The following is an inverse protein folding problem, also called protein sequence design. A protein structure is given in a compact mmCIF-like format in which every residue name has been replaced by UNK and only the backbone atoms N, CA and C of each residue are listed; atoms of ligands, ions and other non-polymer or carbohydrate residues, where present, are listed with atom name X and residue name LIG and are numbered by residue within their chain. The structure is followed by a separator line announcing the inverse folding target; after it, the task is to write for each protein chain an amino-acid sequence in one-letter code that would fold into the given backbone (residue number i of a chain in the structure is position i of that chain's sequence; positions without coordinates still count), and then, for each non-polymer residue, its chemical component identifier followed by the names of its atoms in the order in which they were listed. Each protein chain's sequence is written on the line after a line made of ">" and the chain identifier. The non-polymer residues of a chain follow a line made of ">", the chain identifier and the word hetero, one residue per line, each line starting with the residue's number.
data_IF_499113683407
#
_entry.id   IF_499113683407
#
_cell.length_a   1.000
_cell.length_b   1.000
_cell.length_c   1.000
_cell.angle_alpha   90.00
_cell.angle_beta   90.00
_cell.angle_gamma   90.00
#
_symmetry.space_group_name_H-M   'P 1'
#
loop_
_entity.id
_entity.type
_entity.pdbx_description
1 polymer ?
#
# COMPACT_ATOMS: atom_id res chain seq x y z
N UNK A 1 0.87 122.94 140.80
CA UNK A 1 2.16 122.65 141.64
C UNK A 1 3.70 122.81 140.76
N UNK A 2 4.12 123.60 141.04
CA UNK A 2 5.47 123.86 140.48
C UNK A 2 6.46 122.78 141.23
N UNK A 3 7.64 121.94 139.86
CA UNK A 3 8.91 121.96 140.05
C UNK A 3 9.11 121.28 138.90
N UNK A 4 9.95 121.94 138.14
CA UNK A 4 11.30 122.31 138.64
C UNK A 4 12.12 121.76 137.26
N UNK A 5 13.30 122.33 136.17
CA UNK A 5 13.74 121.64 135.12
C UNK A 5 14.95 120.57 135.80
N UNK A 6 15.12 119.70 134.94
CA UNK A 6 16.38 119.25 135.22
C UNK A 6 17.50 119.31 134.07
N UNK A 7 18.31 120.38 134.35
CA UNK A 7 19.32 120.51 134.07
C UNK A 7 20.25 119.65 133.89
N UNK A 8 21.13 119.04 132.93
CA UNK A 8 21.77 118.16 133.12
C UNK A 8 22.79 117.96 134.13
N UNK A 9 23.00 117.07 134.66
CA UNK A 9 24.10 116.32 135.75
C UNK A 9 25.31 115.98 134.60
N UNK A 10 26.51 116.02 134.96
CA UNK A 10 27.56 115.93 134.37
C UNK A 10 27.95 116.51 132.96
N UNK A 11 29.30 116.58 132.70
CA UNK A 11 29.51 117.00 131.34
C UNK A 11 29.78 115.69 130.44
N UNK A 12 29.83 114.15 131.00
CA UNK A 12 30.05 113.22 130.13
C UNK A 12 28.90 113.26 129.18
N UNK A 13 27.97 113.28 129.51
CA UNK A 13 26.80 112.49 128.72
C UNK A 13 26.54 113.25 127.63
N UNK A 14 27.18 114.61 127.21
CA UNK A 14 26.58 115.43 126.17
C UNK A 14 28.36 114.88 125.15
N UNK A 15 28.85 114.26 125.67
CA UNK A 15 30.33 114.22 124.64
C UNK A 15 29.86 112.64 124.03
N UNK A 16 29.23 111.26 124.79
CA UNK A 16 28.67 110.47 124.50
C UNK A 16 27.49 110.91 122.75
N UNK A 17 26.42 111.56 123.14
CA UNK A 17 25.87 112.06 121.91
C UNK A 17 26.41 112.26 120.62
N UNK A 18 27.42 113.68 120.76
CA UNK A 18 27.69 113.95 119.94
C UNK A 18 29.12 113.01 119.31
N UNK A 19 29.43 111.85 119.87
CA UNK A 19 30.34 110.83 119.29
C UNK A 19 29.40 109.90 118.54
N UNK A 20 27.64 109.49 119.07
CA UNK A 20 27.55 108.74 118.20
C UNK A 20 26.68 109.15 117.09
N UNK A 21 26.68 110.35 116.70
CA UNK A 21 26.09 111.45 115.90
C UNK A 21 27.23 111.64 115.12
N UNK A 22 28.06 111.74 115.36
CA UNK A 22 29.91 111.68 113.97
C UNK A 22 29.47 109.88 113.48
N UNK A 23 29.47 109.52 114.48
CA UNK A 23 29.45 107.70 113.38
C UNK A 23 28.40 107.48 112.54
N UNK A 24 27.13 107.61 113.03
CA UNK A 24 25.69 108.11 112.04
C UNK A 24 26.10 108.45 110.91
N UNK A 25 26.64 110.13 110.91
CA UNK A 25 27.37 110.66 109.62
C UNK A 25 28.68 110.15 108.94
N UNK A 26 29.14 109.01 109.36
CA UNK A 26 30.27 108.58 108.98
C UNK A 26 29.56 107.12 107.76
N UNK A 27 29.01 106.32 108.73
CA UNK A 27 28.42 105.25 108.26
C UNK A 27 27.22 105.80 107.17
N UNK A 28 26.55 106.53 107.35
CA UNK A 28 25.69 107.47 105.67
C UNK A 28 26.62 107.82 104.73
N UNK A 29 27.98 108.24 104.91
CA UNK A 29 28.82 108.26 103.76
C UNK A 29 28.99 107.22 103.28
N UNK A 30 29.37 106.15 104.10
CA UNK A 30 30.37 104.65 103.14
C UNK A 30 29.25 104.16 102.61
N UNK A 31 27.67 104.42 103.02
CA UNK A 31 26.50 103.93 102.10
C UNK A 31 26.70 104.56 101.54
N UNK A 32 26.38 105.44 100.97
CA UNK A 32 26.34 106.38 99.84
C UNK A 32 27.50 106.30 98.68
N UNK A 33 28.33 105.94 99.19
CA UNK A 33 29.58 105.72 98.27
C UNK A 33 29.59 104.04 97.87
N UNK A 34 28.84 103.37 98.47
CA UNK A 34 29.02 101.85 98.09
C UNK A 34 27.68 101.85 97.49
N UNK A 35 25.98 102.70 96.98
CA UNK A 35 25.69 102.62 96.08
C UNK A 35 25.52 103.36 95.22
N UNK A 36 26.35 104.27 95.20
CA UNK A 36 27.38 105.24 93.92
C UNK A 36 27.61 104.18 92.66
N UNK A 37 28.46 103.19 93.52
CA UNK A 37 29.37 102.15 92.53
C UNK A 37 28.83 100.87 92.49
N UNK A 38 27.75 100.93 92.78
CA UNK A 38 26.74 99.38 92.54
C UNK A 38 25.54 100.48 91.59
N UNK A 39 25.35 101.32 91.08
CA UNK A 39 24.73 102.39 90.15
C UNK A 39 25.71 102.40 89.01
N UNK A 40 27.06 102.65 89.23
CA UNK A 40 28.21 102.62 88.15
C UNK A 40 28.12 101.01 86.91
N UNK A 41 28.39 100.26 88.32
CA UNK A 41 28.23 98.97 87.78
C UNK A 41 26.79 98.48 87.31
N UNK A 42 25.85 98.72 87.60
CA UNK A 42 24.41 98.61 86.58
C UNK A 42 24.32 99.09 85.30
N UNK A 43 25.34 100.36 85.30
CA UNK A 43 24.84 101.34 84.21
C UNK A 43 25.64 100.42 83.08
N UNK A 44 26.99 99.93 82.95
CA UNK A 44 28.16 99.41 82.83
C UNK A 44 27.08 97.95 82.15
N UNK A 45 26.29 97.20 82.77
CA UNK A 45 25.82 96.26 82.11
C UNK A 45 24.81 96.51 81.56
N UNK A 46 24.10 97.57 81.80
CA UNK A 46 22.66 97.55 80.35
C UNK A 46 23.38 98.06 79.10
N UNK A 47 24.58 98.80 79.09
CA UNK A 47 25.01 99.36 78.38
C UNK A 47 25.59 98.21 77.33
N UNK A 48 26.24 97.01 77.78
CA UNK A 48 26.99 96.13 76.87
C UNK A 48 25.73 95.47 76.82
N UNK A 49 24.35 94.98 77.73
CA UNK A 49 23.33 94.49 77.05
C UNK A 49 22.50 95.32 76.02
N UNK A 50 22.93 96.26 75.48
CA UNK A 50 21.98 97.08 74.76
C UNK A 50 22.74 96.79 73.67
N UNK A 51 24.28 97.20 73.02
CA UNK A 51 24.64 96.40 72.38
C UNK A 51 24.38 95.05 71.38
N UNK A 52 24.10 95.38 69.85
CA UNK A 52 23.47 94.55 69.44
C UNK A 52 24.47 93.23 68.52
N UNK A 53 25.65 93.06 69.68
CA UNK A 53 26.56 91.68 69.41
C UNK A 53 25.45 90.39 68.93
N UNK A 54 24.61 90.45 70.37
CA UNK A 54 24.21 88.89 70.73
C UNK A 54 22.76 88.63 69.33
N UNK A 55 22.26 90.34 68.86
CA UNK A 55 21.52 89.79 67.52
C UNK A 55 22.11 89.71 66.36
N UNK A 56 23.42 90.55 66.23
CA UNK A 56 24.21 90.04 64.95
C UNK A 56 24.80 88.28 64.74
N UNK A 57 25.22 88.12 66.25
CA UNK A 57 25.60 86.50 66.04
C UNK A 57 24.74 85.74 65.98
N UNK A 58 23.53 85.84 66.81
CA UNK A 58 21.89 84.82 66.33
C UNK A 58 21.60 85.27 64.78
N UNK A 59 21.80 86.57 63.80
CA UNK A 59 21.57 86.13 62.61
C UNK A 59 22.70 85.83 61.69
N UNK A 60 24.10 85.80 62.24
CA UNK A 60 25.12 84.53 61.44
C UNK A 60 25.09 83.35 61.56
N UNK A 61 24.26 83.04 62.74
CA UNK A 61 24.53 81.76 62.88
C UNK A 61 23.10 81.00 61.96
N UNK A 62 21.23 81.95 61.70
CA UNK A 62 20.49 81.79 61.33
C UNK A 62 20.64 81.47 59.67
N UNK A 63 21.89 82.50 59.09
CA UNK A 63 22.30 82.67 57.66
C UNK A 63 22.98 81.25 57.41
N UNK A 64 23.85 80.88 58.81
CA UNK A 64 24.85 79.89 58.77
C UNK A 64 23.92 78.57 58.04
N UNK A 65 23.34 78.61 58.98
CA UNK A 65 21.93 77.58 58.65
C UNK A 65 21.04 77.49 57.71
N UNK A 66 20.67 78.45 57.65
CA UNK A 66 19.93 78.78 56.19
C UNK A 66 20.65 77.85 54.86
N UNK A 67 22.44 78.58 55.19
CA UNK A 67 22.36 78.10 53.65
C UNK A 67 23.41 77.01 53.49
N UNK A 68 23.48 76.28 54.82
CA UNK A 68 23.59 75.31 55.35
C UNK A 68 22.49 73.88 54.37
N UNK A 69 21.35 74.54 55.05
CA UNK A 69 20.00 74.01 54.82
C UNK A 69 19.78 73.79 52.82
N UNK A 70 20.16 74.88 52.65
CA UNK A 70 20.12 75.83 51.03
C UNK A 70 20.79 74.79 49.95
N UNK A 71 22.38 74.23 50.91
CA UNK A 71 23.31 73.66 50.20
C UNK A 71 22.40 71.97 50.22
N UNK A 72 21.99 71.36 51.13
CA UNK A 72 21.40 70.28 51.35
C UNK A 72 20.15 70.09 50.37
N UNK A 73 19.19 70.84 50.18
CA UNK A 73 18.38 70.92 49.75
C UNK A 73 18.33 71.47 47.72
N UNK A 74 19.73 71.94 47.72
CA UNK A 74 20.49 72.13 46.58
C UNK A 74 20.77 70.33 45.89
N UNK A 75 21.39 69.49 46.66
CA UNK A 75 22.02 68.74 46.61
C UNK A 75 21.12 67.42 46.50
N UNK A 76 19.54 67.45 47.57
CA UNK A 76 18.63 66.45 47.20
C UNK A 76 18.06 66.90 45.70
N UNK A 77 18.14 68.14 45.48
CA UNK A 77 17.26 68.15 44.25
C UNK A 77 18.18 67.89 43.20
N UNK A 78 18.91 67.87 42.97
CA UNK A 78 20.53 67.66 41.98
C UNK A 78 19.92 65.96 41.84
N UNK A 79 20.33 65.13 42.70
CA UNK A 79 20.38 64.17 43.12
C UNK A 79 18.95 63.31 42.60
N UNK A 80 17.21 64.01 42.46
CA UNK A 80 16.17 63.84 42.14
C UNK A 80 16.63 64.09 40.69
N UNK A 81 17.08 64.88 40.14
CA UNK A 81 17.27 65.52 38.66
C UNK A 81 17.83 64.20 38.19
N UNK A 82 18.89 63.89 38.98
CA UNK A 82 19.85 62.90 37.92
C UNK A 82 19.50 61.24 38.20
N UNK A 83 18.42 61.21 39.46
CA UNK A 83 17.89 59.94 39.26
C UNK A 83 16.37 59.81 38.35
N UNK A 84 15.69 61.50 38.08
CA UNK A 84 14.70 61.30 37.23
C UNK A 84 15.45 61.00 35.66
N UNK A 85 16.43 61.48 35.22
CA UNK A 85 17.35 61.83 33.91
C UNK A 85 17.74 60.15 33.71
N UNK A 86 18.28 59.16 34.59
CA UNK A 86 18.76 57.58 34.88
C UNK A 86 17.10 57.12 34.57
N UNK A 87 16.05 56.97 35.43
CA UNK A 87 15.25 56.72 35.20
C UNK A 87 14.35 57.07 33.58
N UNK A 88 14.17 58.08 33.41
CA UNK A 88 13.89 58.25 31.86
C UNK A 88 14.60 57.86 30.55
N UNK A 89 16.05 57.37 31.07
CA UNK A 89 16.94 56.70 29.93
C UNK A 89 16.49 55.14 29.64
N UNK A 90 16.25 54.73 31.25
CA UNK A 90 15.86 52.91 31.36
C UNK A 90 14.37 53.27 30.59
N UNK A 91 13.35 53.97 30.74
CA UNK A 91 12.35 53.64 30.44
C UNK A 91 12.14 53.81 29.10
N UNK A 92 13.26 54.64 28.48
CA UNK A 92 13.65 54.69 26.86
C UNK A 92 13.89 53.00 26.51
N UNK A 93 14.99 53.10 27.35
CA UNK A 93 15.61 51.89 27.12
C UNK A 93 14.82 50.67 27.35
N UNK A 94 13.42 50.35 27.94
CA UNK A 94 12.53 49.21 28.22
C UNK A 94 11.94 49.43 26.83
N UNK A 95 11.60 50.47 26.47
CA UNK A 95 10.52 50.61 25.45
C UNK A 95 11.12 49.83 24.30
N UNK A 96 12.33 50.01 23.95
CA UNK A 96 13.24 49.99 22.88
C UNK A 96 13.02 48.53 22.98
N UNK A 97 13.36 48.26 23.71
CA UNK A 97 13.51 46.41 24.28
C UNK A 97 12.14 45.32 23.48
N UNK A 98 11.34 46.40 24.28
CA UNK A 98 9.44 45.56 24.28
C UNK A 98 9.38 45.62 22.34
N UNK A 99 10.11 46.87 22.03
CA UNK A 99 9.59 46.96 20.59
C UNK A 99 10.52 46.01 19.70
N UNK A 100 12.05 45.69 20.24
CA UNK A 100 12.60 44.86 19.83
C UNK A 100 11.84 43.44 20.24
N UNK A 101 11.64 43.05 21.32
CA UNK A 101 10.45 41.81 21.42
C UNK A 101 9.36 41.22 20.58
N UNK A 102 9.19 42.24 20.19
CA UNK A 102 7.54 42.67 19.84
C UNK A 102 7.96 42.49 18.47
N UNK A 103 8.46 42.78 17.62
CA UNK A 103 9.17 42.42 16.17
C UNK A 103 10.09 40.70 16.14
N UNK A 104 10.48 41.19 16.98
CA UNK A 104 10.80 39.04 17.01
C UNK A 104 9.76 38.23 17.65
N UNK A 105 8.36 38.20 18.08
CA UNK A 105 7.42 37.65 18.55
C UNK A 105 6.67 37.51 16.97
N UNK A 106 6.52 38.54 16.29
CA UNK A 106 6.16 38.56 14.63
C UNK A 106 6.27 37.44 14.17
N UNK A 107 8.36 37.90 13.99
CA UNK A 107 9.04 37.07 13.30
C UNK A 107 8.98 35.26 13.60
N UNK A 108 8.66 34.84 14.66
CA UNK A 108 8.03 34.03 15.05
C UNK A 108 6.90 33.42 14.86
N UNK A 109 6.22 34.11 14.88
CA UNK A 109 4.53 33.73 14.57
C UNK A 109 4.49 33.58 12.86
N UNK A 110 4.98 34.79 12.17
CA UNK A 110 5.02 34.22 11.10
C UNK A 110 5.99 33.17 10.62
N UNK A 111 7.24 32.90 10.72
CA UNK A 111 7.51 31.50 10.78
C UNK A 111 6.71 29.96 11.09
N UNK A 112 6.25 30.00 12.08
CA UNK A 112 5.16 29.09 12.67
C UNK A 112 4.16 29.03 11.82
N UNK A 113 3.48 29.97 11.56
CA UNK A 113 2.59 29.96 10.10
C UNK A 113 2.87 29.17 8.85
N UNK A 114 4.00 30.03 8.51
CA UNK A 114 4.46 29.14 7.40
C UNK A 114 5.19 28.04 7.48
N UNK A 115 5.89 27.50 8.47
CA UNK A 115 6.04 26.11 8.70
C UNK A 115 5.26 24.88 8.70
N UNK A 116 3.36 25.74 9.25
CA UNK A 116 2.27 24.89 9.90
C UNK A 116 1.72 24.59 8.30
N UNK A 117 1.56 25.71 7.10
CA UNK A 117 1.31 25.49 5.67
C UNK A 117 2.06 24.73 5.08
N UNK A 118 3.36 24.19 5.20
CA UNK A 118 4.53 23.99 4.64
C UNK A 118 3.88 21.98 5.36
N UNK A 119 3.81 21.86 6.45
CA UNK A 119 3.42 20.88 7.00
C UNK A 119 2.01 20.18 6.60
N UNK A 120 1.05 21.38 6.60
CA UNK A 120 0.12 20.61 5.91
C UNK A 120 -0.34 20.27 4.63
N UNK A 121 0.55 21.36 3.77
CA UNK A 121 0.35 20.68 2.40
C UNK A 121 1.61 19.12 1.81
N UNK A 122 2.67 19.01 2.39
CA UNK A 122 3.43 17.74 2.68
C UNK A 122 1.82 16.78 3.29
N UNK A 123 1.96 16.90 4.28
CA UNK A 123 0.42 15.98 4.97
C UNK A 123 -0.35 15.87 3.53
N UNK A 124 -1.04 16.67 3.06
CA UNK A 124 -2.11 16.55 2.25
C UNK A 124 -1.25 15.99 1.15
N UNK A 125 0.14 15.93 0.39
CA UNK A 125 0.33 15.01 -0.69
C UNK A 125 0.63 13.34 -0.52
N UNK A 126 1.10 13.26 1.38
CA UNK A 126 1.28 12.26 1.59
C UNK A 126 0.14 11.74 1.84
N UNK A 127 -0.98 11.95 2.46
CA UNK A 127 -2.39 11.63 2.13
C UNK A 127 -2.44 11.05 0.75
N UNK A 128 -2.95 11.64 -0.04
CA UNK A 128 -2.64 11.26 -1.70
C UNK A 128 -2.26 10.40 -2.17
N UNK A 129 -1.08 10.36 -1.58
CA UNK A 129 0.07 9.29 -1.78
C UNK A 129 -0.48 7.73 -1.39
N UNK A 130 -0.99 7.92 0.25
CA UNK A 130 -1.19 6.59 0.57
C UNK A 130 -2.92 6.55 0.18
N UNK A 131 -3.79 7.50 -0.38
CA UNK A 131 -5.18 6.64 -1.26
C UNK A 131 -5.01 5.75 -2.28
N UNK A 132 -3.55 6.81 -3.22
CA UNK A 132 -3.44 6.19 -4.52
C UNK A 132 -3.00 4.34 -4.19
N UNK A 133 -1.81 4.50 -2.94
CA UNK A 133 -1.63 3.18 -2.73
C UNK A 133 -2.89 2.22 -2.52
N UNK A 134 -3.77 2.56 -1.34
CA UNK A 134 -4.55 1.93 -0.85
C UNK A 134 -5.36 1.21 -1.90
N UNK A 135 -6.16 2.43 -2.53
CA UNK A 135 -6.98 1.92 -3.86
C UNK A 135 -6.35 0.63 -4.49
N UNK A 136 -4.89 1.18 -5.23
CA UNK A 136 -3.96 -0.21 -5.82
C UNK A 136 -3.93 -1.27 -5.15
N UNK A 137 -3.50 -1.33 -3.67
CA UNK A 137 -3.43 -2.32 -3.39
C UNK A 137 -4.67 -3.51 -2.82
N UNK A 138 -6.07 -2.92 -3.05
CA UNK A 138 -7.26 -2.47 -2.96
C UNK A 138 -7.58 -3.62 -4.12
N UNK A 139 -7.39 -3.60 -5.10
CA UNK A 139 -7.59 -3.79 -6.95
C UNK A 139 -6.38 -5.02 -6.74
N UNK A 140 -4.93 -5.01 -6.34
CA UNK A 140 -4.04 -5.96 -5.90
C UNK A 140 -5.06 -7.44 -5.16
N UNK A 141 -5.78 -7.03 -4.44
CA UNK A 141 -5.96 -8.08 -3.10
C UNK A 141 -7.07 -8.63 -4.06
N UNK A 142 -8.02 -7.99 -4.49
CA UNK A 142 -9.05 -8.81 -5.44
C UNK A 142 -8.74 -9.48 -6.47
N UNK A 143 -7.60 -9.18 -7.32
CA UNK A 143 -7.16 -9.82 -8.32
C UNK A 143 -6.25 -11.06 -7.89
N UNK A 144 -6.17 -11.41 -6.49
CA UNK A 144 -5.32 -12.33 -5.56
C UNK A 144 -6.69 -13.07 -4.98
N UNK A 145 -7.49 -12.67 -4.85
CA UNK A 145 -8.39 -13.32 -4.26
C UNK A 145 -9.33 -14.18 -5.92
N UNK A 146 -9.63 -13.34 -6.72
CA UNK A 146 -9.58 -13.95 -8.15
C UNK A 146 -9.24 -15.64 -8.54
N UNK A 147 -7.35 -15.11 -7.77
CA UNK A 147 -6.40 -15.93 -8.58
C UNK A 147 -6.83 -16.73 -7.25
N UNK A 148 -7.19 -17.10 -6.38
CA UNK A 148 -7.39 -17.76 -5.09
C UNK A 148 -8.41 -18.71 -5.32
N UNK A 149 -9.35 -18.09 -5.56
CA UNK A 149 -10.56 -18.56 -6.05
C UNK A 149 -10.58 -19.66 -7.17
N UNK A 150 -9.85 -19.28 -8.36
CA UNK A 150 -9.57 -19.78 -9.45
C UNK A 150 -8.40 -21.06 -9.19
N UNK A 151 -7.61 -21.12 -7.86
CA UNK A 151 -6.81 -22.22 -7.43
C UNK A 151 -7.67 -23.06 -6.73
N UNK A 152 -8.51 -22.49 -5.59
CA UNK A 152 -9.68 -22.99 -5.26
C UNK A 152 -10.61 -23.94 -5.83
N UNK A 153 -10.99 -23.71 -7.12
CA UNK A 153 -11.89 -24.03 -7.99
C UNK A 153 -10.78 -25.18 -9.00
N UNK A 154 -9.52 -24.99 -9.47
CA UNK A 154 -9.02 -25.65 -9.61
C UNK A 154 -8.28 -27.16 -8.71
N UNK A 155 -8.33 -26.94 -7.16
CA UNK A 155 -8.14 -27.54 -6.17
C UNK A 155 -9.30 -28.43 -5.14
N UNK A 156 -10.52 -27.77 -6.06
CA UNK A 156 -11.43 -28.89 -5.75
C UNK A 156 -11.80 -29.54 -6.63
N UNK A 157 -11.38 -29.01 -8.15
CA UNK A 157 -11.78 -30.41 -9.00
C UNK A 157 -11.00 -31.28 -8.57
N UNK A 158 -12.04 -32.16 -8.17
CA UNK A 158 -11.66 -33.82 -7.77
C UNK A 158 -9.69 -34.36 -7.72
N UNK A 159 -9.11 -34.46 -7.35
CA UNK A 159 -8.20 -35.48 -7.52
C UNK A 159 -8.64 -36.65 -8.15
N UNK A 160 -9.83 -36.73 -8.50
CA UNK A 160 -10.14 -38.37 -9.50
C UNK A 160 -10.33 -37.68 -10.75
N UNK A 161 -10.61 -35.88 -11.03
CA UNK A 161 -10.93 -35.43 -12.14
C UNK A 161 -9.31 -34.92 -13.04
N UNK A 162 -8.39 -34.48 -11.69
CA UNK A 162 -7.13 -34.27 -12.36
C UNK A 162 -6.58 -36.22 -12.48
N UNK A 163 -7.02 -37.46 -11.97
CA UNK A 163 -6.38 -38.37 -12.45
C UNK A 163 -7.16 -38.80 -13.87
N UNK A 164 -8.50 -38.09 -13.79
CA UNK A 164 -9.01 -39.10 -15.30
C UNK A 164 -8.33 -37.80 -16.30
N UNK A 165 -7.77 -36.57 -16.32
CA UNK A 165 -7.16 -35.72 -17.19
C UNK A 165 -5.43 -36.25 -17.42
N UNK A 166 -4.60 -37.35 -16.44
CA UNK A 166 -3.70 -37.68 -16.56
C UNK A 166 -3.66 -39.43 -17.58
N UNK A 167 -3.07 -39.34 -18.60
CA UNK A 167 -2.98 -40.54 -19.58
C UNK A 167 -2.07 -41.17 -19.65
N UNK A 168 -2.04 -42.11 -19.27
CA UNK A 168 -0.54 -43.11 -19.67
C UNK A 168 0.00 -43.27 -20.87
N UNK A 169 1.16 -43.75 -20.99
CA UNK A 169 1.94 -43.42 -22.60
C UNK A 169 1.01 -44.49 -23.34
N UNK A 170 0.75 -45.63 -22.40
CA UNK A 170 -0.22 -46.63 -23.16
C UNK A 170 -1.39 -46.23 -23.33
N UNK A 171 -1.76 -45.54 -22.83
CA UNK A 171 -3.31 -45.02 -23.52
C UNK A 171 -3.41 -43.79 -24.44
N UNK A 172 -2.28 -43.21 -24.25
CA UNK A 172 -1.97 -42.66 -25.63
C UNK A 172 -1.39 -42.85 -26.61
N UNK A 173 -0.50 -44.11 -26.08
CA UNK A 173 -0.32 -44.25 -27.84
C UNK A 173 -1.41 -45.28 -28.55
N UNK A 174 -2.21 -46.00 -27.34
CA UNK A 174 -3.48 -46.44 -28.23
C UNK A 174 -4.88 -45.70 -28.68
N UNK A 175 -4.81 -44.35 -27.86
CA UNK A 175 -6.02 -43.41 -28.62
C UNK A 175 -5.37 -42.86 -30.17
N UNK A 176 -3.66 -42.77 -30.22
CA UNK A 176 -3.12 -42.39 -31.48
C UNK A 176 -3.34 -43.51 -32.51
N UNK A 177 -3.08 -45.06 -32.45
CA UNK A 177 -3.59 -46.05 -33.56
C UNK A 177 -4.79 -45.90 -33.76
N UNK A 178 -5.50 -46.01 -32.65
CA UNK A 178 -7.29 -45.82 -33.09
C UNK A 178 -7.79 -44.34 -34.46
N UNK A 179 -7.33 -43.51 -33.48
CA UNK A 179 -7.24 -42.26 -34.44
C UNK A 179 -6.76 -41.94 -35.69
N UNK A 180 -5.96 -42.82 -35.93
CA UNK A 180 -4.99 -42.69 -37.05
C UNK A 180 -5.26 -44.16 -37.90
N UNK A 181 -6.26 -44.74 -37.44
CA UNK A 181 -6.97 -46.21 -38.18
C UNK A 181 -8.11 -45.58 -38.89
N UNK A 182 -8.56 -44.97 -38.22
CA UNK A 182 -10.30 -44.25 -38.38
C UNK A 182 -10.25 -43.03 -39.45
N UNK A 183 -8.95 -42.10 -39.28
CA UNK A 183 -8.71 -41.17 -40.34
C UNK A 183 -8.04 -41.82 -41.69
N UNK A 184 -7.28 -43.31 -41.38
CA UNK A 184 -7.09 -43.63 -42.70
C UNK A 184 -8.20 -44.75 -43.46
N UNK A 185 -9.02 -45.15 -42.57
CA UNK A 185 -10.24 -46.15 -43.47
C UNK A 185 -11.22 -44.36 -43.94
N UNK A 186 -11.20 -43.31 -42.91
CA UNK A 186 -11.94 -42.31 -43.54
C UNK A 186 -11.42 -41.56 -45.62
N UNK A 187 -10.28 -41.52 -44.99
CA UNK A 187 -9.64 -41.27 -46.19
C UNK A 187 -9.59 -42.36 -47.16
N UNK A 188 -9.45 -43.76 -47.11
CA UNK A 188 -9.30 -44.23 -47.91
C UNK A 188 -11.08 -44.91 -49.21
N UNK A 189 -12.36 -44.28 -47.82
CA UNK A 189 -13.50 -44.78 -48.27
C UNK A 189 -13.96 -43.32 -49.05
N UNK A 190 -13.62 -42.28 -48.43
CA UNK A 190 -14.28 -41.07 -48.83
C UNK A 190 -13.69 -40.35 -50.27
N UNK A 191 -14.46 -39.83 -51.36
CA UNK A 191 -13.54 -38.70 -51.74
C UNK A 191 -14.02 -37.48 -51.18
N UNK A 192 -13.50 -36.04 -52.38
CA UNK A 192 -13.06 -35.36 -51.81
C UNK A 192 -13.45 -34.43 -53.07
N UNK A 193 -13.78 -33.25 -52.40
CA UNK A 193 -13.84 -31.62 -53.46
C UNK A 193 -13.44 -30.86 -52.68
N UNK A 194 -12.60 -30.15 -53.77
CA UNK A 194 -11.62 -29.08 -53.57
C UNK A 194 -11.97 -27.66 -52.98
N UNK A 195 -11.98 -27.45 -52.33
CA UNK A 195 -12.80 -25.98 -51.73
C UNK A 195 -12.73 -24.79 -52.61
N UNK A 196 -11.57 -24.41 -53.19
CA UNK A 196 -11.06 -23.67 -53.99
C UNK A 196 -11.43 -23.49 -55.43
N UNK A 197 -11.30 -25.10 -56.22
CA UNK A 197 -11.87 -25.11 -57.66
C UNK A 197 -12.83 -25.70 -58.05
N UNK A 198 -13.82 -26.37 -56.45
CA UNK A 198 -15.19 -27.28 -57.28
C UNK A 198 -14.91 -28.99 -57.49
N UNK A 199 -13.59 -29.04 -58.13
CA UNK A 199 -13.28 -30.29 -58.45
C UNK A 199 -13.08 -31.54 -57.03
N UNK A 200 -14.19 -32.43 -58.01
CA UNK A 200 -14.04 -33.83 -56.96
C UNK A 200 -13.61 -34.84 -57.57
N UNK A 201 -12.77 -35.17 -56.42
CA UNK A 201 -11.85 -36.11 -56.30
C UNK A 201 -12.43 -37.70 -55.86
N UNK A 202 -11.92 -38.82 -56.57
CA UNK A 202 -12.35 -40.18 -55.81
C UNK A 202 -12.08 -40.83 -54.95
N UNK A 203 -12.40 -41.84 -54.39
CA UNK A 203 -11.74 -41.84 -53.03
C UNK A 203 -10.40 -42.99 -53.27
N UNK A 204 -10.37 -43.03 -54.57
CA UNK A 204 -8.35 -43.89 -55.13
C UNK A 204 -7.63 -42.77 -55.13
N UNK A 205 -7.80 -41.29 -55.26
CA UNK A 205 -6.77 -40.55 -55.83
C UNK A 205 -5.90 -40.06 -54.54
N UNK A 206 -6.44 -40.61 -53.23
CA UNK A 206 -5.68 -40.43 -52.33
C UNK A 206 -4.12 -40.81 -52.34
N UNK A 207 -2.97 -40.31 -52.19
CA UNK A 207 -1.97 -40.81 -51.62
C UNK A 207 -1.46 -40.32 -50.04
N UNK A 208 -1.25 -41.35 -49.60
CA UNK A 208 -1.53 -41.51 -47.97
C UNK A 208 -0.16 -41.94 -47.63
N UNK A 209 0.57 -40.91 -46.54
CA UNK A 209 2.05 -41.50 -45.65
C UNK A 209 0.86 -41.30 -44.20
N UNK A 210 1.84 -42.47 -43.77
CA UNK A 210 1.93 -42.82 -42.28
C UNK A 210 3.05 -42.63 -41.51
N UNK A 211 3.67 -42.05 -40.59
CA UNK A 211 4.80 -41.89 -39.78
C UNK A 211 4.64 -42.17 -38.18
N UNK A 212 5.77 -42.08 -37.39
CA UNK A 212 5.30 -42.47 -36.39
C UNK A 212 4.98 -40.70 -35.16
N UNK A 213 4.88 -39.75 -36.24
CA UNK A 213 4.45 -38.23 -35.95
C UNK A 213 3.12 -37.78 -36.50
N UNK A 214 2.76 -38.51 -37.71
CA UNK A 214 1.34 -38.03 -38.25
C UNK A 214 1.00 -38.67 -39.51
N UNK A 215 -0.06 -38.37 -40.06
CA UNK A 215 -0.77 -39.05 -41.55
C UNK A 215 -0.88 -37.61 -42.31
N UNK A 216 0.07 -38.21 -43.84
CA UNK A 216 -0.17 -36.91 -44.42
C UNK A 216 -1.09 -37.28 -45.78
N UNK A 217 -1.82 -37.51 -46.18
CA UNK A 217 -2.78 -37.10 -47.00
C UNK A 217 -2.97 -36.40 -48.17
N UNK A 218 -2.42 -36.58 -49.69
CA UNK A 218 -2.53 -35.20 -50.40
C UNK A 218 -3.31 -36.20 -51.45
N UNK A 219 -3.68 -34.95 -52.22
CA UNK A 219 -3.91 -35.71 -53.81
C UNK A 219 -3.40 -34.20 -54.75
N UNK A 220 -2.29 -34.62 -55.75
CA UNK A 220 -2.11 -33.34 -56.42
C UNK A 220 -2.81 -34.05 -58.06
N UNK A 221 -3.27 -32.91 -58.54
CA UNK A 221 -3.71 -32.92 -60.67
C UNK A 221 -3.27 -31.79 -61.03
N UNK A 222 -3.06 -32.13 -62.18
CA UNK A 222 -2.91 -31.31 -63.28
C UNK A 222 -1.49 -30.86 -63.58
N UNK A 223 -1.08 -29.97 -64.92
CA UNK A 223 0.35 -29.62 -65.72
C UNK A 223 0.82 -28.65 -63.84
N UNK A 224 2.00 -28.42 -64.73
CA UNK A 224 2.64 -28.25 -63.57
C UNK A 224 2.49 -26.56 -63.16
N UNK A 225 2.28 -25.85 -64.46
CA UNK A 225 1.09 -24.66 -64.19
C UNK A 225 0.01 -24.41 -63.59
N UNK A 226 -0.56 -25.49 -63.41
CA UNK A 226 -1.83 -25.16 -63.24
C UNK A 226 -1.91 -26.55 -62.09
N UNK A 227 -1.20 -26.89 -61.23
CA UNK A 227 -1.49 -27.85 -59.68
C UNK A 227 -2.07 -27.54 -59.25
N UNK A 228 -3.31 -28.24 -58.93
CA UNK A 228 -4.60 -28.45 -57.84
C UNK A 228 -3.84 -29.54 -56.62
N UNK A 229 -3.79 -28.90 -55.85
CA UNK A 229 -3.41 -29.59 -54.84
C UNK A 229 -4.13 -29.81 -52.96
N UNK A 230 -4.55 -30.90 -53.15
CA UNK A 230 -5.42 -30.88 -51.70
C UNK A 230 -4.40 -31.48 -50.47
N UNK A 231 -3.85 -30.97 -49.67
CA UNK A 231 -3.25 -31.62 -48.53
C UNK A 231 -3.75 -31.29 -47.09
N UNK A 232 -3.81 -33.28 -46.73
CA UNK A 232 -4.25 -32.83 -44.97
C UNK A 232 -2.99 -33.20 -44.60
N UNK A 233 -2.39 -32.82 -43.52
CA UNK A 233 -1.54 -33.12 -42.33
C UNK A 233 -1.94 -33.09 -41.05
N UNK A 234 -1.92 -34.33 -40.90
CA UNK A 234 -2.18 -34.92 -39.48
C UNK A 234 -1.38 -35.10 -38.43
N UNK A 235 -1.34 -34.26 -37.34
CA UNK A 235 -0.29 -35.00 -36.22
C UNK A 235 -1.14 -34.87 -35.02
N UNK A 236 -0.60 -35.95 -34.26
CA UNK A 236 -0.86 -36.64 -32.66
C UNK A 236 0.13 -35.90 -32.17
N UNK A 237 -0.32 -34.75 -30.56
CA UNK A 237 0.48 -34.11 -29.93
C UNK A 237 0.32 -35.01 -28.69
N UNK A 238 1.49 -35.42 -28.28
CA UNK A 238 1.64 -35.95 -26.75
C UNK A 238 2.52 -35.02 -25.96
N UNK A 239 1.68 -33.95 -25.31
CA UNK A 239 2.86 -33.01 -24.53
C UNK A 239 3.28 -34.12 -22.56
N UNK A 240 4.25 -34.14 -22.83
CA UNK A 240 4.91 -35.30 -21.77
C UNK A 240 5.85 -34.05 -21.39
N UNK A 241 5.80 -34.44 -19.67
CA UNK A 241 6.14 -34.19 -18.58
C UNK A 241 7.57 -34.48 -18.46
N UNK A 242 8.90 -34.27 -17.41
CA UNK A 242 10.04 -34.86 -17.12
C UNK A 242 9.81 -35.92 -16.29
N UNK A 243 8.57 -35.97 -16.00
CA UNK A 243 8.27 -37.52 -15.67
C UNK A 243 7.73 -38.42 -16.19
N UNK A 244 7.30 -38.10 -17.50
CA UNK A 244 6.55 -39.16 -18.37
C UNK A 244 4.81 -38.99 -18.34
N UNK A 245 4.18 -38.39 -17.63
CA UNK A 245 3.02 -38.30 -17.48
C UNK A 245 2.53 -37.24 -19.08
N UNK A 246 1.49 -37.65 -19.75
CA UNK A 246 0.49 -36.53 -20.22
C UNK A 246 -0.48 -35.96 -20.00
N UNK A 247 0.18 -34.48 -19.99
CA UNK A 247 -0.72 -33.04 -19.32
C UNK A 247 -1.32 -32.38 -20.48
N UNK A 248 -2.62 -31.64 -19.87
CA UNK A 248 -2.93 -30.51 -21.02
C UNK A 248 -2.12 -29.22 -20.73
N UNK A 249 -0.65 -29.02 -21.23
CA UNK A 249 -0.23 -28.05 -21.76
C UNK A 249 0.32 -27.92 -23.29
N UNK A 250 -0.68 -26.97 -24.06
CA UNK A 250 -0.45 -26.93 -25.72
C UNK A 250 -0.23 -25.12 -25.57
N UNK A 251 0.86 -24.58 -25.40
CA UNK A 251 1.62 -23.04 -24.73
C UNK A 251 1.91 -22.71 -25.98
N UNK A 252 3.28 -23.07 -26.45
CA UNK A 252 4.24 -22.20 -27.62
C UNK A 252 4.31 -23.01 -28.64
N UNK A 253 4.95 -24.43 -27.93
CA UNK A 253 5.08 -24.94 -29.33
C UNK A 253 3.95 -25.08 -30.64
N UNK A 254 2.99 -25.42 -30.34
CA UNK A 254 1.08 -25.74 -31.04
C UNK A 254 1.05 -24.23 -31.92
N UNK A 255 1.51 -22.98 -30.97
CA UNK A 255 1.50 -21.74 -31.58
C UNK A 255 2.27 -21.48 -32.53
N UNK A 256 3.82 -21.70 -32.21
CA UNK A 256 4.88 -21.59 -33.10
C UNK A 256 4.34 -22.65 -34.87
N UNK A 257 3.76 -24.08 -34.77
CA UNK A 257 3.38 -24.74 -35.66
C UNK A 257 2.46 -24.37 -36.40
N UNK A 258 1.12 -23.79 -36.09
CA UNK A 258 0.28 -23.34 -36.38
C UNK A 258 0.40 -22.16 -37.22
N UNK A 259 1.45 -21.22 -36.72
CA UNK A 259 2.07 -19.75 -37.32
C UNK A 259 3.03 -20.37 -38.30
N UNK A 260 3.44 -21.35 -38.40
CA UNK A 260 4.87 -21.34 -39.91
C UNK A 260 3.60 -22.26 -40.59
N UNK A 261 2.26 -23.30 -40.33
CA UNK A 261 2.00 -23.56 -41.23
C UNK A 261 1.05 -22.79 -41.92
N UNK A 262 0.89 -21.46 -41.54
CA UNK A 262 -0.13 -20.61 -42.10
C UNK A 262 0.74 -19.05 -43.04
N UNK A 263 1.93 -19.49 -42.40
CA UNK A 263 2.99 -18.45 -43.70
C UNK A 263 2.67 -18.96 -45.23
N UNK A 264 2.48 -17.80 -46.06
CA UNK A 264 2.66 -17.35 -47.44
C UNK A 264 3.46 -18.59 -47.41
N UNK A 265 3.54 -20.03 -47.96
CA UNK A 265 4.59 -20.83 -48.98
C UNK A 265 4.36 -20.48 -50.32
N UNK A 266 4.99 -21.23 -51.53
CA UNK A 266 5.07 -20.84 -52.77
C UNK A 266 3.77 -21.66 -53.63
N UNK A 267 2.96 -22.01 -52.67
CA UNK A 267 2.04 -22.77 -53.00
C UNK A 267 1.32 -22.07 -54.16
N UNK A 268 0.69 -23.25 -55.25
CA UNK A 268 -0.45 -22.57 -56.36
C UNK A 268 -1.52 -22.11 -55.64
N UNK A 269 -2.32 -21.37 -56.23
CA UNK A 269 -3.37 -20.87 -56.25
C UNK A 269 -4.51 -21.30 -56.35
N UNK A 270 -4.21 -22.53 -56.93
CA UNK A 270 -5.26 -23.84 -56.62
C UNK A 270 -5.12 -24.89 -55.61
N UNK A 271 -4.23 -24.62 -54.43
CA UNK A 271 -3.66 -25.51 -53.97
C UNK A 271 -4.31 -25.13 -52.54
N UNK A 272 -5.05 -26.03 -52.05
CA UNK A 272 -5.54 -26.08 -50.48
C UNK A 272 -5.13 -27.00 -49.31
N UNK A 273 -4.41 -26.52 -48.08
CA UNK A 273 -4.07 -27.01 -47.14
C UNK A 273 -4.92 -27.17 -45.92
N UNK A 274 -4.71 -28.18 -44.90
CA UNK A 274 -5.42 -28.40 -44.45
C UNK A 274 -3.63 -28.79 -42.98
N UNK A 275 -3.74 -28.38 -41.84
CA UNK A 275 -3.31 -28.93 -40.65
C UNK A 275 -4.18 -29.56 -39.44
N UNK A 276 -4.21 -30.53 -39.09
CA UNK A 276 -5.13 -31.10 -38.00
C UNK A 276 -4.44 -31.84 -37.00
N UNK A 277 -4.38 -31.02 -35.54
CA UNK A 277 -3.72 -31.30 -34.78
C UNK A 277 -4.28 -31.98 -33.57
N UNK A 278 -4.20 -33.20 -33.28
CA UNK A 278 -5.20 -33.70 -32.46
C UNK A 278 -4.23 -33.94 -30.93
N UNK A 279 -5.18 -33.87 -29.39
CA UNK A 279 -4.69 -33.88 -28.36
C UNK A 279 -5.84 -34.95 -27.96
N UNK A 280 -5.07 -36.00 -27.28
CA UNK A 280 -5.91 -36.71 -26.51
C UNK A 280 -6.35 -36.22 -24.66
N UNK A 281 -6.05 -35.31 -24.58
CA UNK A 281 -6.50 -34.42 -23.22
C UNK A 281 -6.82 -32.95 -23.30
N UNK A 282 -7.32 -32.52 -24.75
CA UNK A 282 -7.98 -31.55 -25.25
C UNK A 282 -7.19 -30.36 -25.52
N UNK A 283 -7.89 -29.02 -25.67
CA UNK A 283 -7.18 -28.07 -26.10
C UNK A 283 -7.30 -26.69 -24.52
N UNK A 284 -6.41 -25.72 -24.77
CA UNK A 284 -6.39 -24.59 -24.25
C UNK A 284 -7.00 -23.98 -24.87
N UNK A 285 -8.26 -22.83 -24.13
CA UNK A 285 -9.01 -21.69 -24.54
C UNK A 285 -8.37 -20.75 -25.55
N UNK A 286 -7.44 -20.54 -25.57
CA UNK A 286 -6.68 -19.56 -25.78
C UNK A 286 -6.13 -19.89 -27.07
N UNK A 287 -5.84 -21.45 -27.70
CA UNK A 287 -5.48 -22.19 -28.64
C UNK A 287 -6.54 -21.82 -29.61
N UNK A 288 -7.13 -22.37 -29.06
CA UNK A 288 -9.18 -22.89 -29.61
C UNK A 288 -9.33 -20.69 -30.29
N UNK A 289 -9.42 -19.94 -29.28
CA UNK A 289 -9.39 -18.71 -30.17
C UNK A 289 -8.51 -18.68 -31.11
N UNK A 290 -7.54 -18.60 -31.19
CA UNK A 290 -6.13 -18.61 -32.12
C UNK A 290 -6.53 -19.07 -33.44
N UNK A 291 -6.93 -20.53 -33.48
CA UNK A 291 -7.48 -21.10 -34.26
C UNK A 291 -8.71 -20.32 -35.00
N UNK A 292 -9.63 -20.42 -34.68
CA UNK A 292 -10.79 -19.85 -34.60
C UNK A 292 -10.62 -18.41 -35.60
N UNK A 293 -9.82 -17.67 -35.20
CA UNK A 293 -9.55 -16.31 -35.79
C UNK A 293 -8.83 -16.19 -37.08
N UNK A 294 -8.21 -17.21 -36.96
CA UNK A 294 -7.62 -17.48 -38.28
C UNK A 294 -8.62 -17.07 -39.81
N UNK A 295 -7.62 -16.04 -40.98
CA UNK A 295 -8.38 -15.67 -41.79
C UNK A 295 -7.60 -15.87 -42.95
N UNK A 296 -7.40 -17.44 -43.82
CA UNK A 296 -6.69 -17.89 -44.44
C UNK A 296 -7.65 -18.91 -45.69
N UNK A 297 -7.72 -18.50 -47.19
CA UNK A 297 -8.63 -19.11 -47.87
C UNK A 297 -7.99 -20.54 -48.40
N UNK A 298 -6.48 -20.69 -48.44
CA UNK A 298 -6.17 -21.69 -48.81
C UNK A 298 -5.28 -22.77 -47.56
N UNK A 299 -5.57 -22.23 -46.32
CA UNK A 299 -4.49 -22.95 -45.52
C UNK A 299 -6.16 -22.72 -44.17
N UNK A 300 -6.51 -24.13 -43.70
CA UNK A 300 -7.24 -24.45 -42.66
C UNK A 300 -6.46 -24.81 -41.33
N UNK A 301 -6.42 -24.95 -40.68
CA UNK A 301 -6.27 -25.40 -39.22
C UNK A 301 -7.61 -26.03 -38.44
N UNK A 302 -7.18 -27.28 -38.00
CA UNK A 302 -8.24 -28.19 -36.80
C UNK A 302 -7.78 -28.21 -36.16
N UNK A 303 -8.42 -28.54 -34.52
CA UNK A 303 -8.36 -29.20 -33.04
C UNK A 303 -9.11 -29.70 -32.94
N UNK A 304 -8.34 -31.14 -33.21
CA UNK A 304 -9.17 -32.41 -32.77
C UNK A 304 -9.01 -32.83 -30.99
N UNK A 305 -10.18 -32.64 -30.46
CA UNK A 305 -10.35 -32.65 -28.75
C UNK A 305 -11.14 -34.53 -28.52
N UNK A 306 -9.58 -34.84 -28.51
CA UNK A 306 -10.58 -37.09 -28.26
C UNK A 306 -10.82 -36.97 -26.79
N UNK A 307 -10.91 -36.42 -25.79
CA UNK A 307 -11.23 -36.30 -25.01
C UNK A 307 -13.11 -35.98 -24.90
N UNK A 308 -12.99 -34.45 -25.69
CA UNK A 308 -14.86 -33.99 -25.54
C UNK A 308 -15.36 -34.36 -27.15
N UNK A 309 -14.44 -35.60 -27.80
CA UNK A 309 -14.99 -35.60 -28.66
C UNK A 309 -15.17 -34.61 -30.26
N UNK A 310 -14.71 -33.14 -29.79
CA UNK A 310 -14.65 -31.76 -30.47
C UNK A 310 -13.80 -31.53 -31.71
N UNK A 311 -14.26 -30.89 -32.29
CA UNK A 311 -13.58 -30.22 -33.61
C UNK A 311 -13.33 -29.08 -33.32
N UNK A 312 -12.63 -27.93 -33.33
CA UNK A 312 -12.38 -26.51 -33.50
C UNK A 312 -11.58 -26.13 -35.11
N UNK A 313 -12.58 -25.44 -35.54
CA UNK A 313 -11.68 -25.16 -36.95
C UNK A 313 -11.39 -23.39 -37.15
N UNK A 314 -10.80 -22.74 -38.01
CA UNK A 314 -11.26 -21.96 -38.55
C UNK A 314 -12.22 -21.33 -39.41
N UNK A 315 -13.60 -21.30 -38.53
CA UNK A 315 -14.55 -21.52 -39.01
C UNK A 315 -14.88 -20.22 -40.01
N UNK A 316 -13.68 -18.72 -40.08
CA UNK A 316 -14.44 -17.72 -40.80
C UNK A 316 -14.47 -17.28 -41.89
N UNK A 317 -13.93 -18.72 -42.45
CA UNK A 317 -14.81 -18.83 -44.09
C UNK A 317 -15.20 -20.12 -44.57
N UNK A 318 -16.14 -19.53 -45.25
CA UNK A 318 -17.36 -20.62 -45.46
C UNK A 318 -17.17 -21.87 -46.54
N UNK A 319 -15.68 -21.75 -47.06
CA UNK A 319 -15.10 -22.88 -47.24
C UNK A 319 -14.18 -23.54 -46.59
N UNK A 320 -13.94 -23.30 -45.54
CA UNK A 320 -13.36 -24.40 -44.47
C UNK A 320 -13.75 -25.82 -43.85
N UNK A 321 -15.52 -24.94 -43.37
CA UNK A 321 -16.63 -25.57 -43.00
C UNK A 321 -16.61 -27.31 -43.60
N UNK A 322 -16.13 -27.48 -44.88
CA UNK A 322 -16.76 -28.69 -45.29
C UNK A 322 -15.89 -30.10 -44.75
N UNK A 323 -14.80 -29.65 -44.06
CA UNK A 323 -13.75 -30.61 -43.43
C UNK A 323 -14.16 -30.87 -41.94
N UNK A 324 -14.36 -30.08 -40.94
CA UNK A 324 -14.50 -29.95 -40.04
C UNK A 324 -15.11 -31.66 -39.28
N UNK A 325 -16.05 -32.25 -40.00
CA UNK A 325 -17.06 -33.44 -40.34
C UNK A 325 -15.54 -34.57 -40.42
N UNK A 326 -15.23 -34.05 -41.17
CA UNK A 326 -13.72 -35.44 -41.59
C UNK A 326 -13.05 -35.78 -40.02
N UNK A 327 -12.50 -35.34 -39.42
CA UNK A 327 -11.51 -35.19 -38.10
C UNK A 327 -12.77 -35.37 -37.08
N UNK A 328 -13.99 -35.33 -36.93
CA UNK A 328 -14.69 -35.77 -35.74
C UNK A 328 -14.33 -36.96 -35.00
N UNK A 329 -13.95 -37.47 -33.78
CA UNK A 329 -13.62 -38.81 -32.83
C UNK A 329 -14.76 -39.37 -33.20
N UNK A 330 -14.87 -40.64 -33.53
CA UNK A 330 -15.85 -41.29 -32.30
C UNK A 330 -16.18 -41.01 -31.20
N UNK A 331 -17.41 -40.48 -30.48
CA UNK A 331 -17.81 -40.45 -29.61
C UNK A 331 -17.47 -41.48 -28.31
N UNK A 332 -16.45 -41.05 -27.25
CA UNK A 332 -16.26 -41.70 -26.27
C UNK A 332 -17.34 -42.80 -25.94
N UNK A 333 -18.49 -41.75 -25.23
CA UNK A 333 -19.93 -42.52 -25.10
C UNK A 333 -20.51 -43.78 -26.16
N UNK A 334 -20.14 -43.70 -27.76
CA UNK A 334 -20.71 -44.19 -28.38
C UNK A 334 -19.78 -45.92 -28.65
N UNK A 335 -17.91 -45.28 -28.20
CA UNK A 335 -17.16 -46.24 -27.99
C UNK A 335 -17.66 -47.25 -26.94
N UNK A 336 -18.09 -46.79 -25.59
CA UNK A 336 -18.63 -47.20 -24.26
C UNK A 336 -19.58 -48.10 -24.49
N UNK A 337 -20.67 -47.20 -25.36
CA UNK A 337 -22.11 -48.11 -25.86
C UNK A 337 -21.79 -49.40 -26.45
N UNK A 338 -20.93 -49.15 -27.68
CA UNK A 338 -20.33 -50.70 -28.47
C UNK A 338 -19.36 -51.73 -27.74
N UNK A 339 -19.03 -51.14 -26.50
CA UNK A 339 -18.16 -52.13 -25.59
C UNK A 339 -19.41 -52.87 -24.63
N UNK A 340 -20.38 -51.77 -24.19
CA UNK A 340 -21.68 -52.43 -23.82
C UNK A 340 -22.32 -53.47 -24.18
N UNK A 341 -22.48 -53.29 -25.22
CA UNK A 341 -23.01 -54.29 -26.70
C UNK A 341 -22.61 -55.41 -26.63
N UNK A 342 -21.53 -55.30 -27.29
CA UNK A 342 -19.61 -56.73 -27.37
C UNK A 342 -20.00 -57.17 -26.10
N UNK A 343 -19.76 -56.59 -24.63
CA UNK A 343 -20.19 -57.60 -23.41
C UNK A 343 -21.19 -57.97 -23.27
N UNK A 344 -22.24 -57.45 -23.29
CA UNK A 344 -23.45 -58.08 -23.22
C UNK A 344 -24.07 -59.21 -24.27
N UNK A 345 -23.30 -59.15 -25.26
CA UNK A 345 -23.08 -60.73 -26.73
C UNK A 345 -22.53 -61.37 -25.84
N UNK A 346 -21.25 -60.90 -25.20
CA UNK A 346 -20.42 -61.78 -25.25
C UNK A 346 -20.64 -62.60 -23.98
N UNK A 347 -21.72 -62.08 -22.40
CA UNK A 347 -22.14 -62.64 -21.77
C UNK A 347 -22.88 -63.79 -22.07
N UNK A 348 -22.51 -65.18 -21.90
CA UNK A 348 -23.12 -66.98 -22.26
C UNK A 348 -24.09 -67.48 -21.37
N UNK A 349 -24.25 -66.62 -20.19
CA UNK A 349 -24.94 -67.28 -18.87
C UNK A 349 -24.15 -67.75 -18.16
N UNK A 350 -24.74 -67.88 -16.70
CA UNK A 350 -23.96 -68.20 -15.47
C UNK A 350 -23.27 -67.20 -15.11
N UNK A 351 -22.53 -67.22 -13.98
CA UNK A 351 -21.44 -65.99 -13.27
C UNK A 351 -20.45 -65.76 -14.40
N UNK A 352 -19.97 -64.68 -14.97
CA UNK A 352 -18.58 -64.21 -15.50
C UNK A 352 -18.07 -63.28 -15.26
N UNK A 353 -16.51 -63.36 -15.34
CA UNK A 353 -15.80 -62.33 -14.58
C UNK A 353 -15.25 -61.88 -15.75
N UNK A 354 -14.88 -60.64 -15.77
CA UNK A 354 -14.19 -59.46 -16.83
C UNK A 354 -12.99 -59.12 -16.60
N UNK A 355 -11.74 -58.99 -16.52
CA UNK A 355 -10.57 -58.19 -16.19
C UNK A 355 -10.42 -57.28 -16.75
N UNK A 356 -10.41 -56.03 -16.92
CA UNK A 356 -10.55 -54.43 -17.61
C UNK A 356 -9.19 -54.54 -18.43
N UNK A 357 -8.18 -54.88 -18.06
CA UNK A 357 -6.99 -54.96 -18.72
C UNK A 357 -6.75 -56.15 -19.88
N UNK A 358 -7.48 -57.56 -19.62
CA UNK A 358 -7.84 -58.59 -20.82
C UNK A 358 -8.94 -57.80 -21.76
N UNK A 359 -9.99 -57.70 -21.59
CA UNK A 359 -10.61 -57.15 -22.01
C UNK A 359 -10.65 -55.96 -23.36
N UNK A 360 -10.08 -54.87 -22.43
CA UNK A 360 -9.35 -53.68 -23.21
C UNK A 360 -8.26 -54.27 -24.54
N UNK A 361 -7.35 -55.76 -23.82
CA UNK A 361 -6.47 -55.97 -24.95
C UNK A 361 -7.47 -56.93 -26.08
N UNK A 362 -8.27 -57.18 -25.72
CA UNK A 362 -9.19 -58.67 -26.69
C UNK A 362 -10.10 -57.55 -28.01
N UNK A 363 -10.60 -56.73 -27.30
CA UNK A 363 -11.74 -55.42 -28.17
C UNK A 363 -10.69 -54.38 -28.05
N UNK A 364 -9.36 -54.65 -28.50
CA UNK A 364 -8.44 -53.41 -28.65
C UNK A 364 -9.10 -51.79 -28.15
N UNK A 365 -9.39 -51.72 -26.97
CA UNK A 365 -10.03 -50.31 -26.43
C UNK A 365 -8.95 -50.08 -25.22
N UNK A 366 -8.84 -48.57 -24.94
CA UNK A 366 -8.41 -48.17 -24.17
C UNK A 366 -9.20 -48.73 -22.58
N UNK A 367 -8.11 -48.95 -21.48
CA UNK A 367 -8.64 -49.85 -20.36
C UNK A 367 -9.50 -48.94 -19.22
N UNK A 368 -9.91 -47.19 -19.74
CA UNK A 368 -10.62 -46.40 -19.51
C UNK A 368 -12.53 -46.36 -20.15
N UNK A 369 -12.83 -47.08 -21.63
CA UNK A 369 -13.55 -47.21 -21.57
C UNK A 369 -13.94 -48.40 -21.31
N UNK A 370 -13.20 -49.98 -21.07
CA UNK A 370 -13.61 -50.82 -20.44
C UNK A 370 -14.28 -50.88 -19.40
N UNK A 371 -13.52 -49.73 -18.66
CA UNK A 371 -13.63 -49.38 -16.89
C UNK A 371 -15.39 -48.45 -16.91
N UNK A 372 -15.50 -48.20 -17.84
CA UNK A 372 -16.84 -46.89 -18.43
C UNK A 372 -17.48 -48.27 -17.74
N UNK A 373 -17.56 -48.98 -19.51
CA UNK A 373 -18.74 -49.65 -20.33
C UNK A 373 -18.99 -50.92 -18.39
N UNK A 374 -18.13 -51.07 -17.83
CA UNK A 374 -18.32 -51.69 -16.62
C UNK A 374 -19.19 -50.91 -15.48
N UNK A 375 -19.10 -49.77 -15.36
CA UNK A 375 -19.81 -49.09 -14.74
C UNK A 375 -21.25 -48.66 -14.98
N UNK A 376 -21.01 -48.94 -16.37
CA UNK A 376 -22.62 -48.63 -16.71
C UNK A 376 -23.41 -49.98 -17.12
N UNK A 377 -22.45 -51.54 -17.00
CA UNK A 377 -23.23 -52.47 -16.72
C UNK A 377 -23.65 -52.75 -15.52
N UNK A 378 -23.06 -52.20 -14.24
CA UNK A 378 -23.12 -51.86 -13.00
C UNK A 378 -24.35 -51.16 -12.64
N UNK A 379 -24.43 -50.12 -12.88
CA UNK A 379 -25.52 -49.15 -12.85
C UNK A 379 -26.89 -49.42 -13.82
N UNK A 380 -26.78 -50.24 -14.54
CA UNK A 380 -27.91 -51.31 -15.07
C UNK A 380 -28.06 -52.65 -14.58
N UNK A 381 -27.92 -52.83 -13.52
CA UNK A 381 -27.75 -53.89 -12.15
C UNK A 381 -27.37 -55.20 -13.15
N UNK A 382 -26.45 -54.79 -13.26
CA UNK A 382 -25.72 -56.21 -14.82
C UNK A 382 -24.59 -57.42 -14.05
N UNK A 383 -24.16 -56.47 -12.69
CA UNK A 383 -23.25 -57.13 -12.60
C UNK A 383 -22.53 -56.51 -10.69
N UNK A 384 -21.44 -56.96 -10.63
CA UNK A 384 -20.86 -55.75 -9.24
C UNK A 384 -19.22 -55.57 -9.49
N UNK A 385 -18.64 -54.80 -9.14
CA UNK A 385 -17.13 -54.43 -8.94
C UNK A 385 -16.62 -55.20 -7.99
N UNK A 386 -15.34 -56.12 -8.13
CA UNK A 386 -15.00 -57.07 -6.97
C UNK A 386 -13.29 -56.14 -7.35
N UNK A 387 -13.15 -55.25 -6.55
CA UNK A 387 -11.67 -55.09 -6.40
C UNK A 387 -10.53 -56.39 -5.82
N UNK A 388 -9.74 -56.68 -6.49
CA UNK A 388 -9.24 -58.33 -5.91
C UNK A 388 -7.86 -58.21 -5.31
N UNK A 389 -7.94 -59.13 -4.11
CA UNK A 389 -6.75 -59.03 -3.09
C UNK A 389 -5.37 -59.20 -3.73
N UNK A 390 -5.20 -58.32 -3.43
CA UNK A 390 -3.12 -58.05 -4.22
C UNK A 390 -3.23 -57.83 -5.85
N UNK A 391 -2.65 -56.97 -6.03
CA UNK A 391 -1.92 -56.75 -6.84
C UNK A 391 -2.35 -56.91 -8.16
N UNK A 392 -3.81 -57.17 -8.66
CA UNK A 392 -4.47 -56.68 -9.71
C UNK A 392 -4.96 -56.13 -10.12
N UNK A 393 -5.41 -55.23 -11.60
CA UNK A 393 -6.37 -54.16 -11.81
C UNK A 393 -7.60 -54.71 -12.02
N UNK A 394 -8.72 -53.91 -11.61
CA UNK A 394 -10.26 -53.85 -11.33
C UNK A 394 -10.44 -55.18 -12.11
N UNK A 395 -11.65 -55.88 -11.66
CA UNK A 395 -12.47 -57.29 -11.74
C UNK A 395 -14.07 -56.24 -11.69
N UNK A 396 -14.80 -57.01 -12.94
CA UNK A 396 -16.35 -56.64 -12.81
C UNK A 396 -16.61 -58.60 -13.31
N UNK A 397 -17.89 -58.62 -12.11
CA UNK A 397 -18.18 -59.47 -12.02
C UNK A 397 -19.85 -59.53 -12.70
N UNK A 398 -20.34 -59.77 -13.60
CA UNK A 398 -21.50 -60.48 -14.01
C UNK A 398 -21.93 -61.58 -13.29
N UNK A 399 -23.62 -60.90 -12.55
CA UNK A 399 -24.10 -61.90 -12.07
C UNK A 399 -25.19 -61.91 -12.57
N UNK A 400 -25.92 -63.30 -13.08
CA UNK A 400 -27.31 -63.18 -13.78
C UNK A 400 -28.46 -63.37 -13.03
#
# INVERSE_FOLDING_TARGET
>A
MNKEPLFFRDAGEMGDVLSAARRLLEDARVLEETTRVHRESVDEYREHASEGMAGQAIRELIDARIEDFRGVVSGIANEWREKKSQLETKEEGILLQQQAILEKEQEIESRILESEVEQREQMGEELQKISLLSANVLEQLREVERIKSTIDNILAEDEETIRDRLLSKEDALFLRLNYFSLMQSRLTSRGVTNPLTGDEYGRSAWEIGATDEGITAEITRGMIKKRATIRFEIKFLVPEDEEGFIYRKVGKDVSDMITGFIQPDEGGKNSYGALVLVSPTGWSEWIIDKVTSIRNMNKSVYLVDLSEGEVFGNDGDKKTKLFSGWFVPVSIEEEIGDMVAKLKEGVTGGMSQFRADKVALQYQVPRKIVMAAFREMVEDGKGEFILPEEGAKDVMLVVR
#
